data_IF_644762257232
#
_entry.id   IF_644762257232
#
_cell.length_a   1.000
_cell.length_b   1.000
_cell.length_c   1.000
_cell.angle_alpha   90.00
_cell.angle_beta   90.00
_cell.angle_gamma   90.00
#
_symmetry.space_group_name_H-M   'P 1'
#
loop_
_entity.id
_entity.type
_entity.pdbx_description
1 polymer ?
#
# COMPACT_ATOMS: atom_id res chain seq x y z
N UNK A 1 1.39 4.36 16.30
CA UNK A 1 0.86 5.62 16.78
C UNK A 1 0.29 6.01 15.54
N UNK A 2 -1.26 6.30 15.71
CA UNK A 2 -2.45 6.86 14.30
C UNK A 2 -2.15 7.93 13.99
N UNK A 3 -1.95 8.12 12.52
CA UNK A 3 -1.40 8.99 12.07
C UNK A 3 -2.69 10.15 12.14
N UNK A 4 -2.07 11.18 12.78
CA UNK A 4 -3.67 12.30 13.14
C UNK A 4 -4.06 13.28 11.62
N UNK A 5 -5.00 12.38 10.94
CA UNK A 5 -5.44 12.82 9.47
C UNK A 5 -6.59 13.85 10.15
N UNK A 6 -6.37 15.39 9.68
CA UNK A 6 -7.75 16.45 9.39
C UNK A 6 -8.47 15.88 9.64
N UNK A 7 -9.97 16.03 9.97
CA UNK A 7 -10.70 15.83 9.32
C UNK A 7 -11.67 17.85 8.57
N UNK A 8 -10.99 18.56 9.06
CA UNK A 8 -11.14 19.81 8.34
C UNK A 8 -9.82 20.69 8.33
N UNK A 9 -9.84 21.20 6.95
CA UNK A 9 -8.86 21.98 6.34
C UNK A 9 -8.11 21.58 4.87
N UNK A 10 -7.21 22.42 4.16
CA UNK A 10 -6.54 22.36 2.92
C UNK A 10 -6.05 21.43 2.35
N UNK A 11 -5.47 20.62 3.76
CA UNK A 11 -4.78 19.44 3.47
C UNK A 11 -5.57 18.18 3.78
N UNK A 12 -6.91 18.46 4.73
CA UNK A 12 -7.91 17.07 4.60
C UNK A 12 -8.54 16.58 3.53
N UNK A 13 -8.05 15.06 3.80
CA UNK A 13 -8.31 13.85 2.59
C UNK A 13 -9.63 13.66 2.23
N UNK A 14 -10.53 13.75 0.98
CA UNK A 14 -11.37 13.59 0.43
C UNK A 14 -12.13 12.38 1.52
N UNK A 15 -13.44 12.85 1.67
CA UNK A 15 -14.17 11.93 2.52
C UNK A 15 -15.77 11.89 2.17
N UNK A 16 -16.39 10.76 2.31
CA UNK A 16 -17.86 10.23 2.13
C UNK A 16 -18.59 9.82 3.47
N UNK A 17 -19.63 10.45 3.87
CA UNK A 17 -20.03 10.44 5.25
C UNK A 17 -19.16 9.50 6.63
N UNK A 18 -18.17 10.34 6.54
CA UNK A 18 -16.66 9.83 7.01
C UNK A 18 -15.66 9.53 6.73
N UNK A 19 -16.05 7.99 6.04
CA UNK A 19 -14.97 7.47 5.13
C UNK A 19 -14.01 8.21 4.19
N UNK A 20 -12.77 7.53 4.30
CA UNK A 20 -11.88 8.01 2.76
C UNK A 20 -12.36 7.35 1.48
N UNK A 21 -12.45 8.12 0.59
CA UNK A 21 -12.79 7.93 -0.75
C UNK A 21 -11.56 7.82 -1.32
N UNK A 22 -11.64 6.95 -1.99
CA UNK A 22 -10.40 6.28 -3.44
C UNK A 22 -11.20 6.21 -4.82
N UNK A 23 -11.19 7.25 -5.76
CA UNK A 23 -11.48 6.84 -6.88
C UNK A 23 -10.32 6.03 -7.59
N UNK A 24 -9.51 5.61 -7.23
CA UNK A 24 -8.12 5.05 -7.94
C UNK A 24 -7.58 4.03 -6.98
N UNK A 25 -7.37 2.47 -7.78
CA UNK A 25 -6.60 1.76 -6.61
C UNK A 25 -5.45 2.22 -6.53
N UNK A 26 -4.61 3.08 -7.01
CA UNK A 26 -3.10 3.20 -6.66
C UNK A 26 -3.27 4.21 -5.11
N UNK A 27 -4.91 5.23 -5.10
CA UNK A 27 -4.45 6.12 -4.50
C UNK A 27 -4.48 5.73 -2.75
N UNK A 28 -5.48 4.88 -2.54
CA UNK A 28 -5.28 3.66 -1.10
C UNK A 28 -3.89 3.34 -0.90
N UNK A 29 -3.14 2.65 -1.59
CA UNK A 29 -2.05 2.56 -1.66
C UNK A 29 -1.29 3.59 -1.29
N UNK A 30 -1.32 4.84 -1.90
CA UNK A 30 -0.80 5.73 -1.52
C UNK A 30 -0.60 6.29 -0.62
N UNK A 31 -1.65 6.15 0.02
CA UNK A 31 -2.15 6.91 1.25
C UNK A 31 -1.76 5.44 2.26
N UNK A 32 -1.78 4.28 1.88
CA UNK A 32 -0.93 3.39 3.29
C UNK A 32 0.65 3.47 3.02
N UNK A 33 0.92 3.72 1.99
CA UNK A 33 2.61 3.96 2.54
C UNK A 33 2.98 5.56 2.79
N UNK A 34 1.98 6.17 3.22
CA UNK A 34 2.28 7.83 3.81
C UNK A 34 2.02 7.28 5.29
N UNK A 35 1.16 6.36 5.67
CA UNK A 35 1.03 6.03 6.86
C UNK A 35 1.61 4.96 7.84
N UNK A 36 2.09 4.12 6.83
CA UNK A 36 3.09 2.76 7.42
C UNK A 36 4.55 3.82 7.28
N UNK A 37 4.87 4.70 6.27
CA UNK A 37 6.29 5.49 6.90
C UNK A 37 6.08 6.40 8.12
N UNK A 38 4.57 7.18 8.44
CA UNK A 38 5.19 7.79 9.24
C UNK A 38 5.22 6.78 10.56
N UNK A 39 4.29 5.83 10.60
CA UNK A 39 4.32 4.61 11.86
C UNK A 39 5.87 4.23 12.45
N UNK A 40 6.28 3.97 11.00
CA UNK A 40 8.24 3.50 10.85
C UNK A 40 8.74 4.62 11.68
N UNK A 41 8.21 5.85 11.60
CA UNK A 41 8.71 7.21 12.37
C UNK A 41 10.09 7.48 10.98
N UNK A 42 9.77 7.29 9.56
CA UNK A 42 10.14 8.04 8.84
C UNK A 42 10.63 9.48 8.63
N UNK A 43 9.22 10.08 8.74
CA UNK A 43 8.90 10.78 8.96
C UNK A 43 7.77 11.70 10.17
N UNK A 44 8.03 12.81 10.51
CA UNK A 44 6.76 13.39 11.44
C UNK A 44 5.25 13.72 10.66
N UNK A 45 4.16 12.98 11.27
CA UNK A 45 2.72 13.77 10.74
C UNK A 45 2.94 15.76 10.20
N UNK A 46 3.12 16.23 10.70
CA UNK A 46 3.27 18.01 10.61
C UNK A 46 4.35 18.37 9.41
N UNK A 47 5.33 17.31 9.46
CA UNK A 47 6.27 17.96 8.05
C UNK A 47 5.34 17.19 7.03
N UNK A 48 4.92 16.07 6.75
CA UNK A 48 4.15 16.04 5.65
C UNK A 48 2.86 16.82 5.35
N UNK A 49 2.36 17.43 6.58
CA UNK A 49 1.33 18.10 6.31
C UNK A 49 2.06 19.47 5.74
N UNK A 50 2.95 19.91 5.60
CA UNK A 50 3.53 21.04 5.91
C UNK A 50 3.85 20.79 3.99
N UNK A 51 4.64 19.95 3.76
CA UNK A 51 4.57 19.67 2.72
C UNK A 51 3.37 19.70 1.37
N UNK A 52 2.55 18.91 2.12
CA UNK A 52 1.07 18.67 1.08
C UNK A 52 0.45 19.92 1.16
N UNK A 53 0.48 21.07 2.23
CA UNK A 53 0.14 22.50 1.68
C UNK A 53 0.55 22.92 0.85
N UNK A 54 2.07 23.14 1.17
CA UNK A 54 2.66 23.87 -0.10
C UNK A 54 2.69 23.48 -1.31
N UNK A 55 2.52 21.97 -1.51
CA UNK A 55 1.88 21.40 -3.22
C UNK A 55 0.68 22.18 -3.06
N UNK A 56 -0.39 22.19 -2.73
CA UNK A 56 -1.92 22.55 -2.77
C UNK A 56 -1.62 24.14 -3.15
N UNK A 57 -0.78 24.87 -2.31
CA UNK A 57 -0.92 26.36 -2.95
C UNK A 57 0.01 26.31 -4.04
N UNK A 58 1.18 25.35 -4.26
CA UNK A 58 2.10 25.69 -5.51
C UNK A 58 0.89 25.33 -7.01
N UNK A 59 0.07 24.38 -6.59
CA UNK A 59 -0.97 24.22 -7.21
C UNK A 59 -2.15 25.13 -8.18
N UNK A 60 -2.73 25.72 -6.95
CA UNK A 60 -3.64 26.90 -6.76
C UNK A 60 -2.76 28.31 -7.30
N UNK A 61 -1.73 28.26 -7.41
CA UNK A 61 -0.95 29.14 -8.08
C UNK A 61 -0.98 28.83 -9.55
N UNK A 62 -0.60 27.90 -10.46
CA UNK A 62 -0.38 27.46 -11.56
C UNK A 62 -1.36 26.85 -12.66
N UNK A 63 -2.66 26.09 -11.34
CA UNK A 63 -3.51 25.51 -11.90
C UNK A 63 -4.24 26.61 -13.76
N UNK A 64 -4.24 26.13 -14.23
CA UNK A 64 -5.61 26.48 -15.59
C UNK A 64 -6.74 26.43 -15.28
N UNK A 65 -7.81 27.15 -15.23
CA UNK A 65 -9.43 27.39 -14.85
C UNK A 65 -10.07 26.24 -15.26
N UNK A 66 -9.30 25.46 -16.06
CA UNK A 66 -9.89 23.50 -16.65
C UNK A 66 -9.68 22.48 -15.81
N UNK A 67 -8.24 22.73 -15.19
CA UNK A 67 -7.35 21.87 -14.75
C UNK A 67 -8.50 21.44 -13.51
N UNK A 68 -8.32 19.58 -13.72
CA UNK A 68 -8.84 18.82 -12.70
C UNK A 68 -8.43 18.77 -11.20
N UNK A 69 -8.59 19.12 -10.34
CA UNK A 69 -8.10 18.87 -9.16
C UNK A 69 -7.57 17.50 -8.68
N UNK A 70 -6.48 16.73 -8.51
CA UNK A 70 -6.17 15.80 -8.48
C UNK A 70 -5.70 15.67 -7.30
N UNK A 71 -6.32 15.62 -6.07
CA UNK A 71 -5.72 15.54 -4.76
C UNK A 71 -4.76 14.36 -4.12
N UNK A 72 -5.10 13.37 -5.05
CA UNK A 72 -3.92 12.04 -4.45
C UNK A 72 -2.88 12.45 -5.13
N UNK A 73 -2.67 13.18 -6.10
CA UNK A 73 -1.19 12.85 -6.70
C UNK A 73 -0.33 14.36 -5.89
N UNK A 74 -1.24 15.44 -5.43
CA UNK A 74 -0.78 16.02 -4.87
C UNK A 74 0.08 15.35 -3.07
N UNK A 75 -0.62 14.71 -3.26
CA UNK A 75 -0.24 13.66 -1.64
C UNK A 75 1.16 13.01 -1.99
N UNK A 76 0.75 12.06 -3.29
CA UNK A 76 2.11 11.88 -3.27
C UNK A 76 3.00 12.21 -3.98
N UNK A 77 3.31 13.59 -4.49
CA UNK A 77 4.25 14.81 -4.86
C UNK A 77 5.12 15.34 -3.03
N UNK A 78 3.89 15.74 -2.26
CA UNK A 78 4.72 16.14 -1.07
C UNK A 78 4.84 14.87 -0.39
N UNK A 79 4.65 13.54 -0.48
CA UNK A 79 5.20 12.25 0.49
C UNK A 79 6.78 12.60 -0.17
N UNK A 80 7.00 12.74 -1.66
CA UNK A 80 8.48 12.30 -1.99
C UNK A 80 9.16 13.30 -1.60
N UNK A 81 8.49 14.91 -1.41
CA UNK A 81 9.22 15.87 -1.11
C UNK A 81 9.80 15.74 0.50
N UNK A 82 8.77 14.97 1.37
CA UNK A 82 9.39 14.75 2.52
C UNK A 82 10.35 13.64 2.76
N UNK A 83 10.15 12.71 2.10
CA UNK A 83 11.66 11.99 1.79
C UNK A 83 12.86 12.49 1.49
N UNK A 84 12.52 12.80 0.10
CA UNK A 84 13.73 13.61 -0.12
C UNK A 84 14.34 14.98 0.84
N UNK A 85 13.93 15.31 1.49
CA UNK A 85 14.47 16.28 2.38
C UNK A 85 14.90 15.12 3.55
N UNK A 86 14.92 14.18 3.73
CA UNK A 86 15.22 13.22 4.69
C UNK A 86 16.56 12.78 4.42
N UNK A 87 16.87 12.66 2.55
CA UNK A 87 17.70 11.81 2.10
C UNK A 87 17.33 9.91 2.41
N UNK A 88 16.19 9.53 2.29
CA UNK A 88 15.60 8.39 3.00
C UNK A 88 15.54 7.92 1.33
N UNK A 89 15.21 8.49 0.21
CA UNK A 89 14.65 7.67 -0.89
C UNK A 89 15.68 8.97 -1.96
N UNK A 90 16.09 9.31 -2.85
CA UNK A 90 16.18 9.96 -4.08
C UNK A 90 15.47 9.82 -5.37
N UNK A 91 15.51 11.10 -5.99
CA UNK A 91 14.23 10.99 -6.87
C UNK A 91 14.63 10.08 -8.41
N UNK A 92 16.06 10.19 -8.73
CA UNK A 92 16.41 9.20 -9.31
C UNK A 92 16.48 7.52 -9.00
N UNK A 93 16.51 7.33 -7.98
CA UNK A 93 16.02 5.85 -7.10
C UNK A 93 14.40 5.76 -7.44
N UNK A 94 13.56 6.41 -6.83
CA UNK A 94 12.31 6.21 -7.52
C UNK A 94 11.81 6.21 -8.95
N UNK A 95 12.80 6.94 -9.46
CA UNK A 95 12.35 7.07 -11.53
C UNK A 95 12.61 5.71 -11.90
N UNK A 96 14.14 5.23 -11.47
CA UNK A 96 14.67 3.92 -11.69
C UNK A 96 13.71 2.72 -11.38
N UNK A 97 12.96 2.95 -10.24
CA UNK A 97 12.26 1.76 -9.44
C UNK A 97 10.99 1.70 -10.59
N UNK A 98 10.27 3.25 -10.71
CA UNK A 98 9.15 3.39 -11.88
C UNK A 98 9.28 2.50 -13.56
N UNK A 99 10.13 2.75 -13.40
CA UNK A 99 10.44 2.02 -15.13
C UNK A 99 10.61 0.55 -15.19
N UNK A 100 11.18 0.13 -13.66
CA UNK A 100 11.75 -1.97 -13.89
C UNK A 100 10.44 -2.16 -13.88
N UNK A 101 9.50 -1.56 -13.17
CA UNK A 101 8.01 -1.77 -12.37
C UNK A 101 7.28 -1.91 -13.51
N UNK A 102 7.33 -0.66 -14.59
CA UNK A 102 6.54 -0.31 -15.69
C UNK A 102 7.04 -1.32 -16.88
N UNK A 103 8.00 -2.02 -16.74
CA UNK A 103 8.83 -2.89 -17.78
C UNK A 103 7.73 -4.66 -17.21
N UNK A 104 7.75 -4.51 -16.33
CA UNK A 104 6.96 -5.79 -15.64
C UNK A 104 5.82 -6.32 -16.31
N UNK A 105 6.14 -7.51 -17.14
CA UNK A 105 4.50 -8.14 -17.91
C UNK A 105 3.46 -8.08 -16.46
N UNK A 106 2.19 -7.60 -16.43
CA UNK A 106 1.55 -8.15 -15.69
C UNK A 106 1.12 -9.32 -15.39
N UNK A 107 1.67 -10.25 -14.86
CA UNK A 107 1.44 -11.42 -14.42
C UNK A 107 -0.08 -11.71 -13.60
N UNK A 108 -1.39 -11.68 -14.38
CA UNK A 108 -2.15 -12.16 -13.76
C UNK A 108 -2.29 -13.55 -13.78
N UNK A 109 -1.69 -14.02 -12.58
CA UNK A 109 -2.27 -15.64 -11.80
C UNK A 109 -3.67 -15.16 -11.75
N UNK A 110 -4.47 -15.86 -12.92
CA UNK A 110 -5.94 -16.58 -12.71
C UNK A 110 -5.43 -17.80 -12.30
N UNK A 111 -5.87 -17.67 -10.99
CA UNK A 111 -5.94 -19.01 -10.01
C UNK A 111 -7.04 -19.27 -10.17
N UNK A 112 -7.58 -20.49 -11.27
CA UNK A 112 -8.26 -21.33 -11.39
C UNK A 112 -8.27 -22.37 -10.00
N UNK A 113 -9.55 -21.93 -9.20
CA UNK A 113 -9.81 -22.54 -8.21
C UNK A 113 -9.91 -23.91 -8.44
N UNK A 114 -8.54 -24.85 -7.88
CA UNK A 114 -9.81 -26.49 -8.02
C UNK A 114 -9.70 -26.99 -6.39
N UNK A 115 -11.16 -26.38 -6.02
CA UNK A 115 -11.58 -26.74 -4.83
C UNK A 115 -11.75 -28.99 -5.29
N UNK A 116 -10.52 -28.91 -4.53
CA UNK A 116 -10.43 -30.59 -3.80
C UNK A 116 -10.83 -30.20 -1.98
N UNK A 117 -12.37 -30.88 -2.15
CA UNK A 117 -13.16 -30.98 -0.81
C UNK A 117 -12.72 -32.08 0.47
N UNK A 118 -12.22 -31.68 1.62
CA UNK A 118 -12.16 -32.20 2.47
C UNK A 118 -12.75 -33.01 2.66
N UNK A 119 -12.55 -34.42 2.63
CA UNK A 119 -13.12 -35.60 3.51
C UNK A 119 -12.20 -35.96 4.75
N UNK A 120 -13.25 -35.47 5.91
CA UNK A 120 -12.98 -35.85 7.31
C UNK A 120 -12.60 -37.44 7.65
N UNK A 121 -11.74 -37.12 8.31
CA UNK A 121 -11.03 -38.83 8.82
C UNK A 121 -12.24 -39.14 10.27
N UNK A 122 -12.33 -40.80 9.72
CA UNK A 122 -13.16 -41.61 10.60
C UNK A 122 -12.47 -42.76 11.05
N UNK A 123 -11.85 -42.62 12.37
CA UNK A 123 -11.15 -44.22 12.49
C UNK A 123 -11.70 -44.22 13.85
N UNK A 124 -12.48 -45.90 13.44
CA UNK A 124 -11.68 -46.41 14.93
C UNK A 124 -12.21 -47.55 14.51
N UNK A 125 -10.57 -48.18 14.37
CA UNK A 125 -10.60 -49.67 15.60
C UNK A 125 -10.87 -51.05 15.22
N UNK A 126 -9.57 -51.77 14.38
CA UNK A 126 -9.76 -52.98 14.89
C UNK A 126 -7.59 -53.91 15.18
N UNK A 127 -7.86 -55.23 15.94
CA UNK A 127 -6.75 -55.30 16.84
C UNK A 127 -5.76 -56.04 16.31
N UNK A 128 -4.08 -55.29 16.92
CA UNK A 128 -3.13 -56.54 17.04
C UNK A 128 -2.71 -58.01 16.19
N UNK A 129 -1.83 -58.13 16.22
CA UNK A 129 -0.52 -57.79 16.81
C UNK A 129 1.19 -58.39 16.35
N UNK A 130 2.09 -57.50 16.79
CA UNK A 130 3.26 -58.02 16.08
C UNK A 130 4.01 -59.72 15.94
N UNK A 131 4.28 -59.84 15.02
CA UNK A 131 5.38 -61.04 15.04
C UNK A 131 6.35 -60.62 14.19
N UNK A 132 7.62 -61.13 14.04
CA UNK A 132 9.24 -61.09 14.04
C UNK A 132 9.50 -61.49 12.17
N UNK A 133 10.30 -60.96 11.82
CA UNK A 133 10.50 -61.68 10.62
C UNK A 133 11.60 -61.07 10.03
N UNK A 134 13.01 -61.27 10.08
CA UNK A 134 14.27 -60.62 9.42
C UNK A 134 14.48 -60.78 7.80
N UNK A 135 15.97 -59.86 7.71
CA UNK A 135 17.05 -60.55 6.81
C UNK A 135 17.15 -59.73 5.24
N UNK A 136 17.97 -59.27 5.47
CA UNK A 136 19.06 -59.07 4.17
C UNK A 136 18.45 -58.19 2.74
N UNK A 137 19.33 -57.99 2.48
CA UNK A 137 20.56 -57.74 1.78
C UNK A 137 21.67 -56.67 1.52
#
# INVERSE_FOLDING_TARGET
>A
MTAPLDIEGPAAPPRSNGELVFAEPWESRAFGMAVSLYEAGAFTWPEFQAALIARIAAWEAAAAPDEPYHYYRLWLAALEDTLAGRCAVSADEVTARTLALAQRPRTTTTATATTTSTTTPTDPGASSPCALGSVVK
#
